data_IF_551122902918
#
_entry.id   IF_551122902918
#
_cell.length_a   1.000
_cell.length_b   1.000
_cell.length_c   1.000
_cell.angle_alpha   90.00
_cell.angle_beta   90.00
_cell.angle_gamma   90.00
#
_symmetry.space_group_name_H-M   'P 1'
#
loop_
_entity.id
_entity.type
_entity.pdbx_description
1 polymer ?
#
# COMPACT_ATOMS: atom_id res chain seq x y z
N UNK A 1 19.94 50.10 -49.91
CA UNK A 1 21.16 51.08 -50.04
C UNK A 1 22.30 49.71 -50.42
N UNK A 2 22.37 49.52 -51.82
CA UNK A 2 23.71 49.14 -52.46
C UNK A 2 24.43 48.11 -52.07
N UNK A 3 24.88 46.76 -53.24
CA UNK A 3 24.94 47.14 -54.45
C UNK A 3 25.19 45.70 -54.21
N UNK A 4 24.83 44.67 -55.88
CA UNK A 4 25.30 43.96 -56.56
C UNK A 4 26.94 43.32 -56.87
N UNK A 5 26.60 42.19 -57.02
CA UNK A 5 27.69 41.32 -58.32
C UNK A 5 27.15 40.32 -57.94
N UNK A 6 26.61 39.51 -59.18
CA UNK A 6 27.40 39.71 -60.50
C UNK A 6 27.22 38.19 -61.10
N UNK A 7 26.40 38.29 -62.53
CA UNK A 7 26.06 37.03 -62.91
C UNK A 7 27.23 36.29 -64.31
N UNK A 8 27.21 34.67 -64.21
CA UNK A 8 27.46 34.44 -65.84
C UNK A 8 28.86 33.27 -66.11
N UNK A 9 28.73 32.13 -66.03
CA UNK A 9 28.93 31.41 -67.19
C UNK A 9 28.66 29.87 -67.13
N UNK A 10 27.84 29.57 -68.29
CA UNK A 10 27.57 28.22 -68.74
C UNK A 10 28.98 27.43 -69.57
N UNK A 11 29.06 26.13 -69.71
CA UNK A 11 27.61 25.06 -70.17
C UNK A 11 28.94 23.47 -69.89
N UNK A 12 28.10 22.58 -69.87
CA UNK A 12 27.58 21.01 -70.68
C UNK A 12 29.11 20.53 -69.86
N UNK A 13 28.33 19.00 -69.58
CA UNK A 13 28.78 17.54 -70.00
C UNK A 13 27.96 16.15 -68.88
N UNK A 14 27.21 15.75 -69.66
CA UNK A 14 27.34 14.12 -69.56
C UNK A 14 28.09 13.74 -69.59
N UNK A 15 29.09 12.62 -68.70
CA UNK A 15 27.96 11.01 -69.25
C UNK A 15 27.85 10.41 -67.40
N UNK A 16 27.10 9.32 -67.90
CA UNK A 16 26.80 8.20 -67.44
C UNK A 16 27.64 7.72 -65.89
N UNK A 17 27.17 7.45 -65.09
CA UNK A 17 27.76 6.05 -63.78
C UNK A 17 26.06 5.84 -63.31
N UNK A 18 26.45 4.31 -63.30
CA UNK A 18 25.57 3.86 -62.50
C UNK A 18 25.50 3.78 -60.82
N UNK A 19 24.84 3.95 -59.90
CA UNK A 19 24.65 3.73 -58.62
C UNK A 19 23.46 2.75 -58.28
N UNK A 20 23.81 1.71 -57.66
CA UNK A 20 22.87 0.33 -57.64
C UNK A 20 21.82 0.62 -56.62
N UNK A 21 20.43 0.07 -56.74
CA UNK A 21 19.21 -0.19 -56.13
C UNK A 21 19.92 -0.93 -54.85
N UNK A 22 19.81 -0.68 -53.70
CA UNK A 22 19.71 -1.64 -52.39
C UNK A 22 18.28 -1.76 -51.95
N UNK A 23 17.80 -2.79 -52.36
CA UNK A 23 16.23 -3.35 -51.89
C UNK A 23 16.84 -4.29 -50.31
N UNK A 24 16.32 -3.38 -49.34
CA UNK A 24 16.02 -4.12 -48.22
C UNK A 24 14.85 -5.40 -48.07
N UNK A 25 15.70 -6.24 -48.24
CA UNK A 25 14.74 -7.61 -48.23
C UNK A 25 14.25 -7.74 -46.54
N UNK A 26 12.68 -7.38 -46.61
CA UNK A 26 11.77 -7.48 -45.55
C UNK A 26 11.77 -9.36 -44.98
N UNK A 27 12.61 -9.46 -44.12
CA UNK A 27 12.43 -10.85 -43.41
C UNK A 27 11.16 -10.45 -42.83
N UNK A 28 10.16 -11.01 -43.18
CA UNK A 28 8.93 -11.47 -42.34
C UNK A 28 8.65 -12.85 -41.53
N UNK A 29 9.54 -12.70 -40.37
CA UNK A 29 9.52 -13.55 -39.04
C UNK A 29 8.00 -13.93 -38.75
N UNK A 30 7.12 -14.66 -39.53
CA UNK A 30 6.22 -15.54 -38.68
C UNK A 30 6.45 -16.32 -37.27
N UNK A 31 6.56 -15.46 -36.73
CA UNK A 31 6.30 -15.77 -34.92
C UNK A 31 5.04 -17.27 -35.26
N UNK A 32 5.55 -18.45 -34.97
CA UNK A 32 4.58 -19.41 -35.03
C UNK A 32 4.31 -19.71 -33.27
N UNK A 33 3.03 -19.21 -33.74
CA UNK A 33 2.14 -19.61 -31.89
C UNK A 33 2.40 -20.65 -31.74
N UNK A 34 3.28 -20.91 -30.80
CA UNK A 34 3.52 -22.40 -30.02
C UNK A 34 2.47 -22.41 -29.54
N UNK A 35 2.16 -23.46 -28.96
CA UNK A 35 1.04 -23.79 -28.33
C UNK A 35 1.41 -23.57 -26.73
N UNK A 36 0.13 -23.39 -26.00
CA UNK A 36 1.05 -22.74 -24.28
C UNK A 36 2.07 -23.90 -23.98
N UNK A 37 3.12 -23.54 -23.49
CA UNK A 37 3.89 -24.22 -22.91
C UNK A 37 3.13 -25.38 -21.90
N UNK A 38 3.64 -26.32 -21.66
CA UNK A 38 3.06 -27.35 -20.31
C UNK A 38 3.34 -26.38 -19.28
N UNK A 39 2.45 -26.33 -18.25
CA UNK A 39 2.54 -25.26 -17.40
C UNK A 39 4.03 -25.92 -16.23
N UNK A 40 5.03 -24.95 -15.98
CA UNK A 40 6.50 -24.99 -15.38
C UNK A 40 6.20 -24.72 -14.61
N UNK A 41 6.65 -25.28 -13.23
CA UNK A 41 6.77 -24.68 -11.72
C UNK A 41 7.52 -23.42 -11.71
N UNK A 42 7.14 -22.40 -11.12
CA UNK A 42 7.45 -21.51 -10.45
C UNK A 42 8.04 -21.32 -9.13
N UNK A 43 9.26 -20.91 -8.44
CA UNK A 43 9.10 -20.48 -7.21
C UNK A 43 8.66 -18.93 -7.07
N UNK A 44 7.11 -19.12 -6.42
CA UNK A 44 6.50 -18.05 -6.24
C UNK A 44 6.90 -17.28 -5.28
N UNK A 45 7.03 -17.66 -4.43
CA UNK A 45 7.20 -16.73 -2.92
C UNK A 45 8.11 -17.76 -1.98
N UNK A 46 8.97 -16.59 -1.41
CA UNK A 46 9.72 -17.44 -0.34
C UNK A 46 10.07 -16.02 1.00
N UNK A 47 10.84 -16.62 2.43
CA UNK A 47 11.16 -15.84 2.82
C UNK A 47 12.75 -16.50 4.14
N UNK A 48 13.44 -15.79 3.72
CA UNK A 48 14.44 -16.48 4.04
C UNK A 48 15.38 -15.86 5.35
N UNK A 49 14.40 -15.01 5.92
CA UNK A 49 15.19 -14.64 7.51
C UNK A 49 13.49 -14.42 8.45
N UNK A 50 13.17 -15.45 8.73
CA UNK A 50 11.86 -15.32 9.51
C UNK A 50 11.46 -14.51 10.75
N UNK A 51 10.21 -14.82 11.58
CA UNK A 51 10.52 -14.22 12.69
C UNK A 51 10.41 -15.57 13.79
N UNK A 52 10.40 -16.84 13.68
CA UNK A 52 10.62 -17.79 14.58
C UNK A 52 12.03 -17.48 15.20
N UNK A 53 12.35 -18.23 16.59
CA UNK A 53 13.74 -18.48 17.03
C UNK A 53 14.82 -19.18 15.77
N UNK A 54 15.64 -18.91 15.51
CA UNK A 54 16.32 -19.37 14.70
C UNK A 54 15.86 -19.58 13.40
N UNK A 55 14.84 -19.09 12.98
CA UNK A 55 14.08 -19.07 11.58
C UNK A 55 13.92 -20.40 11.29
N UNK A 56 13.15 -21.05 11.67
CA UNK A 56 12.34 -22.38 11.69
C UNK A 56 11.48 -21.62 10.57
N UNK A 57 10.66 -21.08 10.66
CA UNK A 57 9.75 -20.19 9.63
C UNK A 57 10.25 -19.90 8.54
N UNK A 58 11.45 -20.38 8.10
CA UNK A 58 11.92 -19.92 6.84
C UNK A 58 10.67 -20.79 5.75
N UNK A 59 10.75 -20.41 4.34
CA UNK A 59 10.35 -21.25 3.84
C UNK A 59 9.81 -20.72 2.29
N UNK A 60 9.81 -21.77 1.33
CA UNK A 60 9.24 -21.20 0.24
C UNK A 60 8.15 -22.04 -0.45
N UNK A 61 7.95 -21.23 -1.54
CA UNK A 61 6.23 -21.71 -2.39
C UNK A 61 6.57 -21.66 -4.05
N UNK A 62 6.49 -23.42 -4.33
CA UNK A 62 6.52 -23.49 -5.60
C UNK A 62 4.93 -23.44 -5.93
N UNK A 63 4.24 -22.81 -7.08
CA UNK A 63 2.60 -22.62 -7.73
C UNK A 63 2.96 -22.98 -9.27
N UNK A 64 2.25 -24.20 -9.08
CA UNK A 64 1.35 -24.50 -10.65
C UNK A 64 0.79 -25.59 -10.37
N UNK A 65 0.16 -25.94 -12.08
CA UNK A 65 -0.58 -27.26 -12.34
C UNK A 65 0.73 -28.34 -12.61
N UNK A 66 1.11 -29.51 -12.34
CA UNK A 66 1.74 -30.71 -12.53
C UNK A 66 2.32 -31.79 -11.50
N UNK A 67 3.37 -32.38 -12.12
CA UNK A 67 3.76 -33.52 -10.86
C UNK A 67 5.16 -32.61 -10.51
N UNK A 68 5.69 -32.84 -9.42
CA UNK A 68 6.71 -31.86 -8.92
C UNK A 68 8.13 -32.93 -8.56
N UNK A 69 7.20 -34.69 -9.24
CA UNK A 69 8.92 -35.38 -9.21
C UNK A 69 9.67 -35.24 -10.20
N UNK A 70 10.28 -34.04 -10.92
CA UNK A 70 10.97 -33.31 -12.05
C UNK A 70 11.84 -32.72 -11.59
N UNK A 71 11.23 -32.10 -10.51
CA UNK A 71 11.38 -31.06 -10.13
C UNK A 71 12.49 -30.49 -8.66
N UNK A 72 12.93 -29.45 -9.02
CA UNK A 72 14.39 -29.76 -7.17
C UNK A 72 14.44 -27.97 -7.07
N UNK A 73 14.82 -27.69 -5.79
CA UNK A 73 15.24 -26.26 -5.42
C UNK A 73 16.46 -26.80 -4.78
N UNK A 74 17.59 -25.65 -5.22
CA UNK A 74 18.82 -25.53 -4.46
C UNK A 74 19.58 -24.49 -4.47
N UNK A 75 20.31 -24.21 -3.25
CA UNK A 75 20.98 -22.89 -3.21
C UNK A 75 22.25 -22.95 -3.48
N UNK A 76 22.65 -24.27 -4.19
CA UNK A 76 24.39 -24.39 -4.60
C UNK A 76 25.05 -25.51 -3.70
N UNK A 77 24.58 -25.90 -2.29
CA UNK A 77 25.12 -26.38 -1.43
C UNK A 77 24.41 -27.75 -1.32
N UNK A 78 23.30 -27.16 -1.48
CA UNK A 78 22.07 -28.57 -1.53
C UNK A 78 21.01 -28.63 -2.06
N UNK A 79 20.56 -29.52 -2.28
CA UNK A 79 19.06 -29.91 -3.11
C UNK A 79 17.76 -30.52 -2.26
N UNK A 80 16.64 -29.77 -2.55
CA UNK A 80 15.51 -30.15 -2.05
C UNK A 80 15.15 -30.77 -3.34
N UNK A 81 14.41 -32.46 -3.18
CA UNK A 81 13.55 -32.80 -4.13
C UNK A 81 12.44 -33.14 -3.46
N UNK A 82 11.44 -33.72 -4.33
CA UNK A 82 10.14 -33.17 -3.79
C UNK A 82 9.01 -34.66 -4.37
N UNK A 83 8.10 -35.42 -3.59
CA UNK A 83 7.55 -36.93 -3.75
C UNK A 83 6.67 -36.37 -5.09
N UNK A 84 5.72 -37.49 -5.59
CA UNK A 84 4.61 -36.26 -6.30
C UNK A 84 3.99 -35.72 -5.66
N UNK A 85 3.77 -34.58 -6.12
CA UNK A 85 2.62 -33.72 -5.25
C UNK A 85 2.61 -33.00 -6.44
N UNK A 86 1.45 -31.75 -6.37
CA UNK A 86 0.37 -31.47 -7.86
C UNK A 86 -0.06 -30.03 -6.96
N UNK A 87 0.15 -28.64 -7.66
CA UNK A 87 -0.65 -27.52 -7.17
C UNK A 87 0.55 -26.93 -6.82
N UNK A 88 -0.17 -25.80 -5.60
CA UNK A 88 0.68 -24.92 -5.20
C UNK A 88 1.31 -26.17 -3.69
N UNK A 89 2.79 -25.78 -3.51
CA UNK A 89 3.35 -26.41 -2.55
C UNK A 89 4.37 -25.25 -1.38
N UNK A 90 4.05 -25.34 -0.43
CA UNK A 90 4.23 -24.62 0.36
C UNK A 90 5.82 -25.81 1.52
N UNK A 91 6.86 -25.28 1.17
CA UNK A 91 7.95 -25.70 1.91
C UNK A 91 8.29 -25.06 3.02
N UNK A 92 8.55 -25.73 4.41
CA UNK A 92 9.30 -24.25 5.45
C UNK A 92 10.55 -25.60 5.82
N UNK A 93 11.63 -25.08 6.85
CA UNK A 93 12.25 -25.42 7.72
C UNK A 93 12.43 -25.88 8.63
N UNK A 94 11.45 -25.73 9.53
CA UNK A 94 10.52 -26.49 10.72
C UNK A 94 8.89 -25.92 10.42
N UNK A 95 8.05 -27.18 10.26
CA UNK A 95 6.27 -27.18 10.63
C UNK A 95 5.89 -26.36 11.68
N UNK A 96 6.46 -26.67 13.12
CA UNK A 96 5.75 -25.89 13.99
C UNK A 96 6.47 -24.71 14.14
N UNK A 97 7.42 -24.17 13.50
CA UNK A 97 8.03 -22.65 13.74
C UNK A 97 6.65 -22.21 12.90
N UNK A 98 7.11 -22.71 11.75
CA UNK A 98 5.89 -22.26 10.58
C UNK A 98 4.55 -22.01 10.78
N UNK A 99 4.02 -23.17 11.50
CA UNK A 99 2.38 -22.71 12.45
C UNK A 99 2.14 -21.57 13.35
N UNK A 100 3.29 -21.36 14.15
CA UNK A 100 3.29 -20.35 14.91
C UNK A 100 3.12 -19.14 14.74
N UNK A 101 4.03 -18.88 13.50
CA UNK A 101 3.62 -17.64 12.69
C UNK A 101 2.81 -17.55 11.71
N UNK A 102 2.73 -18.53 10.54
CA UNK A 102 1.54 -18.18 9.55
C UNK A 102 0.35 -19.16 9.73
N UNK A 103 0.19 -19.52 11.36
CA UNK A 103 -1.29 -20.05 11.46
C UNK A 103 -2.14 -21.07 10.80
N UNK A 104 -1.10 -21.49 9.74
CA UNK A 104 -0.86 -23.10 8.87
C UNK A 104 0.06 -23.56 9.04
N UNK A 105 -0.29 -25.09 8.55
CA UNK A 105 1.07 -26.11 8.40
C UNK A 105 1.44 -25.76 6.56
N UNK A 106 2.48 -25.84 6.60
CA UNK A 106 3.07 -26.29 5.30
C UNK A 106 2.72 -27.39 4.79
N UNK A 107 2.84 -27.65 3.63
CA UNK A 107 2.92 -28.95 3.16
C UNK A 107 3.55 -30.09 3.20
N UNK A 108 5.12 -29.53 3.43
CA UNK A 108 6.44 -30.00 3.64
C UNK A 108 7.25 -29.42 4.78
N UNK A 109 8.44 -29.76 4.91
CA UNK A 109 9.47 -29.83 5.68
C UNK A 109 10.54 -30.09 5.66
N UNK A 110 11.50 -29.65 5.99
CA UNK A 110 13.35 -29.95 5.97
C UNK A 110 13.52 -30.85 7.48
N UNK A 111 13.03 -30.23 8.84
CA UNK A 111 13.83 -30.72 9.61
C UNK A 111 12.91 -31.81 10.48
N UNK A 112 12.30 -32.61 9.62
CA UNK A 112 11.01 -33.51 11.12
C UNK A 112 10.96 -33.04 12.35
N UNK A 113 9.96 -31.79 12.51
CA UNK A 113 9.83 -31.10 13.41
C UNK A 113 8.21 -31.84 14.13
N UNK A 114 7.78 -31.91 13.22
CA UNK A 114 6.23 -33.07 13.29
C UNK A 114 5.90 -33.93 12.43
N UNK A 115 5.60 -35.23 12.78
CA UNK A 115 5.05 -35.84 12.38
C UNK A 115 4.40 -36.49 11.42
N UNK A 116 3.25 -35.55 11.46
CA UNK A 116 1.97 -35.72 10.53
C UNK A 116 2.65 -34.67 9.08
N UNK A 117 3.50 -33.87 9.28
CA UNK A 117 4.25 -33.21 8.24
C UNK A 117 5.14 -33.84 7.57
N UNK A 118 5.12 -34.17 6.20
CA UNK A 118 5.71 -35.09 5.19
C UNK A 118 7.37 -34.49 5.19
N UNK A 119 8.36 -34.97 5.21
CA UNK A 119 9.31 -34.53 5.13
C UNK A 119 10.14 -34.31 3.49
N UNK A 120 10.83 -33.33 3.24
CA UNK A 120 11.21 -33.41 1.76
C UNK A 120 12.55 -34.03 1.45
N UNK A 121 13.05 -34.60 0.44
CA UNK A 121 14.33 -35.48 0.38
C UNK A 121 14.92 -33.99 -0.03
N UNK A 122 16.49 -34.15 1.07
CA UNK A 122 17.43 -33.09 0.82
C UNK A 122 18.83 -33.51 0.61
N UNK A 123 19.43 -33.31 -0.13
CA UNK A 123 20.64 -33.87 -0.85
C UNK A 123 21.85 -32.98 -0.42
N UNK A 124 23.17 -33.17 -0.01
CA UNK A 124 23.75 -31.92 0.58
C UNK A 124 23.50 -30.87 1.32
N UNK A 125 24.10 -29.81 1.91
CA UNK A 125 23.36 -29.16 2.77
C UNK A 125 22.57 -27.58 2.45
N UNK A 126 21.76 -27.65 2.59
CA UNK A 126 20.59 -27.13 1.85
C UNK A 126 20.30 -25.98 3.08
N UNK A 127 20.29 -24.50 2.81
CA UNK A 127 19.77 -23.61 3.63
C UNK A 127 19.14 -22.18 3.04
N UNK A 128 18.73 -21.27 3.55
CA UNK A 128 18.78 -20.11 3.36
C UNK A 128 19.18 -18.36 3.70
N UNK A 129 20.02 -18.50 3.86
CA UNK A 129 21.18 -17.53 4.72
C UNK A 129 21.08 -16.22 4.68
N UNK A 130 20.38 -15.75 6.14
CA UNK A 130 19.92 -14.05 6.21
C UNK A 130 20.62 -13.58 5.62
N UNK A 131 22.01 -13.26 5.75
CA UNK A 131 23.01 -12.20 5.00
C UNK A 131 23.24 -12.07 3.72
N UNK A 132 22.74 -13.17 3.10
CA UNK A 132 22.48 -13.09 1.73
C UNK A 132 22.81 -14.93 1.26
N UNK A 133 21.98 -15.18 -0.26
CA UNK A 133 21.91 -16.43 -0.27
C UNK A 133 21.45 -16.79 -2.02
N UNK A 134 21.28 -18.04 -2.56
CA UNK A 134 20.55 -18.15 -3.50
C UNK A 134 19.29 -18.99 -3.57
N UNK A 135 18.45 -19.03 -3.99
CA UNK A 135 17.40 -20.04 -4.96
C UNK A 135 17.29 -20.47 -6.34
N UNK A 136 17.62 -21.32 -6.58
CA UNK A 136 17.62 -21.98 -7.88
C UNK A 136 16.55 -23.28 -8.09
N UNK A 137 15.62 -23.01 -8.55
CA UNK A 137 14.31 -23.86 -9.34
C UNK A 137 15.16 -24.58 -10.53
N UNK A 138 15.24 -26.00 -10.85
CA UNK A 138 16.08 -26.61 -11.73
C UNK A 138 14.21 -27.82 -12.11
N UNK A 139 14.61 -27.98 -13.06
CA UNK A 139 13.76 -28.66 -13.89
C UNK A 139 14.36 -30.08 -14.73
N UNK A 140 14.26 -30.86 -14.64
CA UNK A 140 15.19 -32.15 -14.92
C UNK A 140 16.79 -31.72 -14.94
N UNK A 141 17.53 -31.26 -13.09
CA UNK A 141 18.34 -30.74 -13.29
C UNK A 141 18.84 -29.39 -13.85
N UNK A 142 18.02 -29.01 -15.01
CA UNK A 142 18.16 -27.78 -15.58
C UNK A 142 17.90 -26.49 -14.71
N UNK A 143 18.58 -25.29 -14.66
CA UNK A 143 18.02 -24.54 -13.90
C UNK A 143 16.85 -23.37 -15.26
N UNK A 144 15.93 -23.44 -14.20
CA UNK A 144 14.03 -22.22 -15.46
C UNK A 144 14.43 -21.25 -14.39
N UNK A 145 14.50 -20.82 -13.04
CA UNK A 145 14.29 -20.09 -12.54
C UNK A 145 15.23 -19.65 -11.24
N UNK A 146 16.04 -18.47 -11.29
CA UNK A 146 17.21 -17.81 -9.97
C UNK A 146 16.77 -16.82 -9.01
N UNK A 147 16.94 -16.97 -8.00
CA UNK A 147 17.21 -15.48 -7.41
C UNK A 147 17.83 -15.63 -6.21
N UNK A 148 18.40 -14.20 -5.85
CA UNK A 148 19.23 -14.08 -5.17
C UNK A 148 19.47 -12.59 -4.01
N UNK A 149 19.92 -12.61 -2.37
CA UNK A 149 19.37 -12.31 -2.03
C UNK A 149 21.12 -11.43 -1.33
N UNK A 150 21.22 -10.25 -1.33
CA UNK A 150 20.74 -9.37 -1.79
C UNK A 150 20.54 -8.61 -2.49
N UNK A 151 21.73 -8.93 -3.42
CA UNK A 151 22.14 -8.70 -5.26
C UNK A 151 20.26 -8.61 -5.67
N UNK A 152 19.73 -9.51 -6.18
CA UNK A 152 18.46 -9.62 -6.88
C UNK A 152 16.89 -9.05 -5.65
N UNK A 153 17.18 -9.45 -4.80
CA UNK A 153 15.96 -8.83 -3.82
C UNK A 153 16.79 -8.27 -2.54
N UNK A 154 15.72 -7.99 -1.72
CA UNK A 154 16.50 -7.02 -0.87
C UNK A 154 16.48 -8.04 0.62
N UNK A 155 17.37 -8.27 1.41
CA UNK A 155 17.26 -9.41 2.04
C UNK A 155 16.49 -8.26 4.07
N UNK A 156 16.56 -9.46 5.00
CA UNK A 156 16.09 -8.82 6.29
C UNK A 156 14.62 -9.40 6.87
N UNK A 157 14.69 -9.51 8.13
CA UNK A 157 13.14 -10.14 8.87
C UNK A 157 12.11 -9.51 8.35
N UNK A 158 11.48 -10.62 8.22
CA UNK A 158 10.49 -11.07 7.88
C UNK A 158 9.82 -10.42 6.50
N UNK A 159 10.96 -10.65 6.10
CA UNK A 159 11.01 -9.92 4.42
C UNK A 159 10.39 -11.34 3.34
N UNK A 160 9.09 -11.09 2.53
CA UNK A 160 8.76 -12.16 1.66
C UNK A 160 8.73 -11.24 0.48
N UNK A 161 9.40 -12.29 -0.74
CA UNK A 161 9.48 -11.90 -1.54
C UNK A 161 8.53 -12.73 -2.60
N UNK A 162 8.28 -12.39 -3.30
CA UNK A 162 6.83 -12.84 -4.31
C UNK A 162 7.33 -12.48 -5.59
N UNK A 163 7.04 -13.65 -6.93
CA UNK A 163 7.48 -13.54 -7.81
C UNK A 163 6.29 -13.66 -8.75
N UNK A 164 5.83 -12.79 -9.61
CA UNK A 164 4.71 -12.70 -10.46
C UNK A 164 4.85 -12.24 -11.81
N UNK A 165 4.19 -12.99 -12.81
CA UNK A 165 3.94 -12.49 -14.15
C UNK A 165 5.61 -11.86 -14.75
N UNK A 166 6.45 -13.35 -14.25
CA UNK A 166 8.15 -13.24 -15.09
C UNK A 166 8.91 -12.39 -14.11
N UNK A 167 8.16 -11.16 -12.99
CA UNK A 167 9.39 -10.16 -12.14
C UNK A 167 8.64 -10.91 -10.54
N UNK A 168 10.06 -10.32 -10.15
CA UNK A 168 10.12 -9.97 -8.52
C UNK A 168 9.52 -9.12 -8.44
N UNK A 169 8.42 -8.79 -7.33
CA UNK A 169 7.61 -7.91 -6.38
C UNK A 169 8.90 -6.78 -5.78
N UNK A 170 9.20 -5.87 -6.73
CA UNK A 170 9.90 -4.38 -6.18
C UNK A 170 9.75 -4.27 -4.55
N UNK A 171 9.03 -4.45 -4.27
CA UNK A 171 8.02 -4.02 -2.99
C UNK A 171 8.58 -4.86 -1.98
N UNK A 172 9.01 -4.22 -0.61
CA UNK A 172 9.54 -4.53 0.65
C UNK A 172 8.34 -5.26 1.05
N UNK A 173 7.84 -6.18 1.25
CA UNK A 173 6.52 -7.32 1.89
C UNK A 173 6.88 -7.74 3.27
N UNK A 174 6.14 -7.30 4.06
CA UNK A 174 6.46 -8.35 5.04
C UNK A 174 5.29 -9.67 5.61
N UNK A 175 5.91 -10.56 6.22
CA UNK A 175 4.64 -11.80 6.70
C UNK A 175 3.21 -11.47 6.83
N UNK A 176 2.56 -12.05 6.61
CA UNK A 176 0.99 -11.40 6.72
C UNK A 176 0.58 -9.92 6.05
N UNK A 177 1.34 -9.23 5.58
CA UNK A 177 0.86 -8.07 4.52
C UNK A 177 -0.04 -8.79 3.61
N UNK A 178 -0.61 -7.61 3.55
CA UNK A 178 -1.84 -7.48 2.24
C UNK A 178 -0.97 -7.65 1.26
N UNK A 179 -2.02 -7.87 -0.01
CA UNK A 179 -1.64 -7.44 -1.25
C UNK A 179 -2.40 -7.23 -2.49
N UNK A 180 -2.93 -5.77 -2.31
CA UNK A 180 -4.06 -5.10 -2.57
C UNK A 180 -3.94 -4.95 -3.88
N UNK A 181 -4.81 -5.04 -5.03
CA UNK A 181 -4.86 -4.84 -6.77
C UNK A 181 -5.41 -3.68 -6.67
N UNK A 182 -4.64 -2.54 -7.38
CA UNK A 182 -5.50 -1.31 -8.08
C UNK A 182 -6.59 -1.52 -8.21
N UNK A 183 -7.36 -0.57 -8.42
CA UNK A 183 -9.06 -0.63 -8.71
C UNK A 183 -9.50 1.03 -8.79
N UNK A 184 -10.17 0.76 -9.75
CA UNK A 184 -11.38 2.12 -10.14
C UNK A 184 -12.27 1.91 -10.10
N UNK A 185 -13.41 2.63 -9.54
CA UNK A 185 -14.75 2.87 -9.82
C UNK A 185 -15.60 4.23 -9.92
N UNK A 186 -16.59 4.13 -10.47
CA UNK A 186 -17.38 5.34 -10.71
C UNK A 186 -18.86 5.46 -9.50
N UNK A 187 -18.44 6.22 -8.29
CA UNK A 187 -19.16 6.38 -7.64
C UNK A 187 -20.33 7.00 -7.91
N UNK A 188 -21.73 6.79 -7.51
CA UNK A 188 -22.63 7.02 -7.57
C UNK A 188 -22.73 8.80 -7.34
N UNK A 189 -22.66 8.97 -5.90
CA UNK A 189 -22.33 10.16 -5.07
C UNK A 189 -20.82 10.05 -4.55
N UNK A 190 -20.76 11.42 -3.91
CA UNK A 190 -19.22 11.78 -3.28
C UNK A 190 -20.10 12.93 -2.42
N UNK A 191 -19.70 12.88 -1.10
CA UNK A 191 -19.77 14.32 -0.30
C UNK A 191 -18.62 14.48 0.45
N UNK A 192 -18.11 15.70 0.11
CA UNK A 192 -16.54 16.03 -0.13
C UNK A 192 -17.46 17.13 1.62
N UNK A 193 -15.69 16.92 2.42
CA UNK A 193 -16.50 17.97 3.39
C UNK A 193 -15.19 18.11 4.28
N UNK A 194 -14.94 19.40 5.38
CA UNK A 194 -14.13 19.79 5.67
C UNK A 194 -13.72 20.26 7.52
N UNK A 195 -12.89 19.73 8.23
CA UNK A 195 -12.96 19.80 9.56
C UNK A 195 -12.14 21.59 10.17
N UNK A 196 -12.94 22.02 10.76
CA UNK A 196 -13.69 22.22 11.85
C UNK A 196 -15.19 22.40 11.34
N UNK A 197 -15.59 23.02 9.96
CA UNK A 197 -16.79 23.20 9.66
C UNK A 197 -17.80 22.35 9.94
N UNK A 198 -17.79 20.92 9.23
CA UNK A 198 -18.95 19.93 8.99
C UNK A 198 -18.52 19.17 9.19
N UNK A 199 -17.58 18.38 9.64
CA UNK A 199 -17.12 16.87 9.38
C UNK A 199 -17.76 16.38 10.20
N UNK A 200 -18.06 16.89 11.87
CA UNK A 200 -18.65 16.55 13.11
C UNK A 200 -20.20 15.92 12.49
N UNK A 201 -21.24 17.09 11.63
CA UNK A 201 -22.36 16.55 11.43
C UNK A 201 -22.62 15.48 10.54
N UNK A 202 -21.25 15.57 8.90
CA UNK A 202 -21.44 14.61 8.12
C UNK A 202 -21.12 13.14 8.93
N UNK A 203 -20.07 12.91 10.02
CA UNK A 203 -20.36 11.66 10.65
C UNK A 203 -21.09 11.27 11.26
N UNK A 204 -21.80 12.05 12.09
CA UNK A 204 -23.09 11.57 12.42
C UNK A 204 -24.39 11.25 12.00
N UNK A 205 -24.50 11.90 10.98
CA UNK A 205 -25.37 11.58 10.20
C UNK A 205 -25.09 10.10 9.38
N UNK A 206 -24.05 9.77 9.00
CA UNK A 206 -23.70 8.53 8.20
C UNK A 206 -23.86 7.38 9.53
N UNK A 207 -23.33 7.57 10.73
CA UNK A 207 -23.32 6.82 11.69
C UNK A 207 -24.82 6.24 12.70
N UNK A 208 -26.02 7.55 12.70
CA UNK A 208 -27.31 7.71 12.62
C UNK A 208 -28.08 6.82 11.79
N UNK A 209 -27.58 7.03 10.48
CA UNK A 209 -28.40 6.17 9.09
C UNK A 209 -27.89 4.73 9.05
N UNK A 210 -26.69 4.11 8.88
CA UNK A 210 -26.48 2.97 9.56
C UNK A 210 -27.50 1.71 10.03
N UNK A 211 -27.68 0.86 9.39
CA UNK A 211 -28.77 0.05 9.47
C UNK A 211 -28.18 -1.50 9.76
N UNK A 212 -27.51 -2.05 9.45
CA UNK A 212 -26.84 -3.17 9.14
C UNK A 212 -24.93 -3.33 10.05
N UNK A 213 -24.38 -2.71 9.33
CA UNK A 213 -22.91 -2.53 9.80
C UNK A 213 -22.18 -1.31 9.88
N UNK A 214 -21.38 -1.07 10.67
CA UNK A 214 -20.06 0.06 10.33
C UNK A 214 -18.88 -0.35 10.77
N UNK A 215 -17.84 -0.50 10.05
CA UNK A 215 -16.70 -1.04 10.08
C UNK A 215 -15.88 0.14 10.42
N UNK A 216 -14.96 0.05 11.42
CA UNK A 216 -13.93 1.34 11.30
C UNK A 216 -12.72 1.29 11.28
N UNK A 217 -11.68 1.67 10.42
CA UNK A 217 -10.23 1.93 10.62
C UNK A 217 -9.78 3.14 11.37
N UNK A 218 -9.07 3.01 12.50
CA UNK A 218 -8.34 4.39 12.75
C UNK A 218 -7.55 4.36 13.30
N UNK A 219 -6.39 5.52 13.68
CA UNK A 219 -5.39 5.19 14.45
C UNK A 219 -5.69 5.96 15.93
N UNK A 220 -6.01 6.66 16.37
CA UNK A 220 -6.73 7.65 17.64
C UNK A 220 -8.31 7.71 17.96
N UNK A 221 -8.67 7.27 18.76
CA UNK A 221 -9.80 7.60 18.95
C UNK A 221 -10.12 7.82 20.43
N UNK A 222 -10.38 9.32 20.52
CA UNK A 222 -10.80 9.57 21.92
C UNK A 222 -12.06 10.70 21.77
N UNK A 223 -12.89 10.61 20.71
CA UNK A 223 -14.39 11.85 20.47
C UNK A 223 -15.04 10.99 21.45
N UNK A 224 -15.72 11.62 22.49
CA UNK A 224 -16.94 11.29 23.67
C UNK A 224 -18.25 10.85 22.69
N UNK A 225 -18.29 11.68 21.66
CA UNK A 225 -19.67 11.99 21.55
C UNK A 225 -20.08 11.18 19.85
N UNK A 226 -18.82 10.99 19.23
CA UNK A 226 -18.76 9.98 18.14
C UNK A 226 -18.83 8.51 18.87
N UNK A 227 -18.48 8.39 19.73
CA UNK A 227 -18.39 7.48 20.32
C UNK A 227 -19.53 6.76 21.27
N UNK A 228 -20.80 7.49 21.93
CA UNK A 228 -22.16 7.51 21.94
C UNK A 228 -23.04 7.12 20.99
N UNK A 229 -22.38 7.52 19.49
CA UNK A 229 -23.27 7.54 18.35
C UNK A 229 -23.18 6.35 18.24
N UNK A 230 -22.05 5.70 18.26
CA UNK A 230 -21.75 3.95 17.37
C UNK A 230 -22.50 3.10 18.70
N UNK A 231 -22.12 3.71 20.52
CA UNK A 231 -22.68 2.52 20.74
C UNK A 231 -24.33 2.58 20.82
N UNK A 232 -24.99 4.20 20.17
CA UNK A 232 -26.60 3.76 19.91
C UNK A 232 -26.57 3.07 19.03
N UNK A 233 -25.81 2.85 17.68
CA UNK A 233 -25.70 2.27 16.56
C UNK A 233 -25.73 0.69 16.76
N UNK A 234 -24.70 0.01 18.06
CA UNK A 234 -24.95 -0.74 17.93
C UNK A 234 -26.19 -1.50 19.52
N UNK A 235 -26.76 -0.50 19.82
CA UNK A 235 -28.08 -0.82 20.67
C UNK A 235 -29.27 -0.86 19.79
N UNK A 236 -28.82 -0.46 18.24
CA UNK A 236 -30.20 -0.52 17.27
C UNK A 236 -30.10 -1.90 16.56
N UNK A 237 -29.05 -2.84 17.01
CA UNK A 237 -28.26 -3.93 16.26
C UNK A 237 -27.35 -3.88 15.18
N UNK A 238 -27.10 -2.79 15.27
CA UNK A 238 -25.70 -2.57 13.91
C UNK A 238 -24.79 -3.17 14.57
N UNK A 239 -23.95 -4.22 13.39
CA UNK A 239 -22.98 -4.63 13.74
C UNK A 239 -21.67 -3.71 13.75
N UNK A 240 -21.19 -3.19 14.81
CA UNK A 240 -20.08 -2.23 14.74
C UNK A 240 -18.76 -2.83 15.16
N UNK A 241 -17.70 -3.09 14.23
CA UNK A 241 -16.19 -3.26 14.29
C UNK A 241 -15.54 -1.63 14.25
N UNK A 242 -14.65 -2.07 15.11
CA UNK A 242 -13.16 -1.04 15.40
C UNK A 242 -11.80 -1.86 15.43
N UNK A 243 -11.50 -1.50 14.45
CA UNK A 243 -10.09 -1.59 14.16
C UNK A 243 -8.86 -0.18 14.38
N UNK A 244 -8.09 -0.70 15.37
CA UNK A 244 -7.48 0.31 15.70
C UNK A 244 -6.08 0.36 16.30
N UNK A 245 -5.02 0.76 15.81
CA UNK A 245 -3.72 0.69 16.26
C UNK A 245 -3.61 0.78 17.70
N UNK A 246 -2.52 -0.47 17.77
CA UNK A 246 -2.51 -0.87 19.51
C UNK A 246 -1.22 -0.19 19.86
N UNK A 247 -0.22 0.47 19.17
CA UNK A 247 1.10 0.74 19.24
C UNK A 247 1.40 2.08 18.96
N UNK A 248 0.04 3.62 19.06
CA UNK A 248 0.01 4.79 18.67
C UNK A 248 1.77 5.64 19.06
N UNK A 249 1.97 6.26 18.17
CA UNK A 249 3.40 7.34 18.61
C UNK A 249 2.95 8.14 20.01
N UNK A 250 3.49 7.59 21.08
CA UNK A 250 3.62 8.35 22.41
C UNK A 250 2.07 7.34 23.44
N UNK A 251 1.79 6.29 22.57
CA UNK A 251 0.94 5.30 23.50
C UNK A 251 -0.50 5.46 23.73
N UNK A 252 -0.94 4.67 23.74
CA UNK A 252 -2.67 4.81 24.28
C UNK A 252 -2.89 5.53 25.74
N UNK A 253 -3.43 6.85 25.59
CA UNK A 253 -3.93 7.48 26.30
C UNK A 253 -4.95 6.57 27.48
N UNK A 254 -5.33 7.22 28.57
CA UNK A 254 -6.41 7.12 29.15
C UNK A 254 -7.89 7.02 28.97
N UNK A 255 -7.81 9.06 27.93
CA UNK A 255 -8.89 9.04 27.48
C UNK A 255 -9.15 7.84 26.37
N UNK A 256 -8.22 7.32 25.93
CA UNK A 256 -8.47 6.23 24.43
C UNK A 256 -8.67 5.01 24.96
N UNK A 257 -8.67 4.43 26.00
CA UNK A 257 -8.82 3.08 26.60
C UNK A 257 -10.10 3.67 27.42
N UNK A 258 -10.61 4.38 28.17
CA UNK A 258 -11.97 4.99 28.56
C UNK A 258 -13.01 5.15 27.42
N UNK A 259 -12.33 5.05 26.07
CA UNK A 259 -13.47 5.50 24.90
C UNK A 259 -13.85 3.97 24.38
N UNK A 260 -13.05 3.01 24.24
CA UNK A 260 -12.62 1.69 23.77
C UNK A 260 -13.50 0.90 24.91
N UNK A 261 -12.99 1.02 26.36
CA UNK A 261 -13.67 -0.09 27.10
C UNK A 261 -15.15 0.65 26.94
N UNK A 262 -15.38 1.81 27.07
CA UNK A 262 -17.43 2.27 26.48
C UNK A 262 -17.74 1.37 25.39
N UNK A 263 -17.27 1.66 24.61
CA UNK A 263 -17.66 1.19 23.21
C UNK A 263 -17.81 -0.62 23.57
N UNK A 264 -16.94 -0.76 24.17
CA UNK A 264 -17.15 -2.73 24.40
C UNK A 264 -17.95 -2.78 25.06
N UNK A 265 -18.15 -2.11 26.32
CA UNK A 265 -19.35 -2.12 27.16
C UNK A 265 -20.49 -1.89 26.74
N UNK A 266 -20.59 -1.54 25.51
CA UNK A 266 -21.87 -1.10 24.42
C UNK A 266 -22.17 -1.91 23.50
N UNK A 267 -21.39 -3.48 23.59
CA UNK A 267 -21.26 -3.97 22.47
C UNK A 267 -20.76 -4.18 20.98
N UNK A 268 -19.48 -3.17 20.98
CA UNK A 268 -19.10 -2.60 19.86
C UNK A 268 -17.76 -3.84 20.13
N UNK A 269 -17.44 -4.78 18.91
CA UNK A 269 -15.79 -5.15 18.78
C UNK A 269 -14.94 -4.26 18.44
N UNK A 270 -13.76 -4.76 19.50
CA UNK A 270 -12.87 -3.87 19.36
C UNK A 270 -11.27 -4.81 19.11
N UNK A 271 -10.88 -4.44 18.03
CA UNK A 271 -9.71 -4.66 17.66
C UNK A 271 -8.45 -4.05 17.82
N UNK A 272 -7.22 -4.29 17.96
CA UNK A 272 -5.84 -3.76 18.07
C UNK A 272 -4.82 -4.49 16.90
N UNK A 273 -4.11 -3.79 16.30
CA UNK A 273 -2.91 -4.40 15.70
C UNK A 273 -1.61 -3.80 16.88
N UNK A 274 -1.02 -4.86 17.13
CA UNK A 274 -0.30 -5.07 18.20
C UNK A 274 1.13 -5.76 17.54
N UNK A 275 2.56 -5.25 18.34
CA UNK A 275 3.52 -5.76 18.29
C UNK A 275 3.82 -6.38 19.68
N UNK A 276 4.27 -7.84 19.62
CA UNK A 276 4.63 -8.49 20.81
C UNK A 276 5.59 -8.50 21.21
N UNK A 277 6.52 -9.33 22.45
CA UNK A 277 8.00 -9.22 22.19
C UNK A 277 8.31 -10.52 21.18
N UNK A 278 7.20 -11.38 20.65
CA UNK A 278 7.41 -12.35 20.14
C UNK A 278 7.81 -11.95 18.18
N UNK A 279 6.29 -11.64 18.30
CA UNK A 279 6.09 -11.06 16.62
C UNK A 279 6.26 -9.63 16.62
N UNK A 280 6.89 -8.90 15.37
CA UNK A 280 6.48 -7.52 15.01
C UNK A 280 5.25 -7.71 14.65
N UNK A 281 4.44 -6.40 14.36
CA UNK A 281 3.10 -6.30 13.99
C UNK A 281 3.67 -5.81 12.31
N UNK A 282 2.58 -6.89 11.18
CA UNK A 282 3.17 -6.66 9.85
C UNK A 282 3.10 -5.06 9.12
N UNK A 283 1.95 -3.91 9.89
CA UNK A 283 2.68 -3.04 9.73
C UNK A 283 3.20 -1.83 10.81
N UNK A 284 4.08 -1.11 10.48
CA UNK A 284 4.65 -0.18 11.18
C UNK A 284 3.55 0.53 12.04
N UNK A 285 2.62 0.80 11.66
CA UNK A 285 1.28 1.30 12.16
C UNK A 285 0.35 1.13 10.60
N UNK A 286 -1.17 1.29 11.37
CA UNK A 286 -2.40 1.52 10.88
C UNK A 286 -2.75 2.92 11.16
N UNK A 287 -2.35 3.67 10.17
CA UNK A 287 -2.68 5.06 10.18
C UNK A 287 -3.98 5.61 9.12
N UNK A 288 -4.78 4.79 8.58
CA UNK A 288 -5.84 5.00 7.70
C UNK A 288 -6.88 5.24 8.89
N UNK A 289 -7.62 6.30 8.47
CA UNK A 289 -8.67 6.71 8.84
C UNK A 289 -10.14 6.39 8.20
N UNK A 290 -10.87 5.34 8.23
CA UNK A 290 -12.24 5.17 7.37
C UNK A 290 -13.16 4.62 8.37
N UNK A 291 -14.14 5.06 7.68
CA UNK A 291 -15.44 3.88 7.99
C UNK A 291 -16.44 3.64 6.76
N UNK A 292 -16.41 2.56 7.03
CA UNK A 292 -17.86 1.52 5.77
C UNK A 292 -19.36 1.41 6.75
N UNK A 293 -20.16 2.07 6.02
CA UNK A 293 -21.25 1.91 6.71
C UNK A 293 -22.05 1.27 5.49
N UNK A 294 -22.53 -0.50 6.35
CA UNK A 294 -24.08 -0.94 5.62
C UNK A 294 -23.35 -1.46 4.21
N UNK A 295 -22.32 -1.59 3.62
CA UNK A 295 -21.30 -1.47 2.63
C UNK A 295 -21.79 -0.87 1.32
N UNK A 296 -22.61 0.42 1.50
CA UNK A 296 -22.20 1.04 0.64
C UNK A 296 -21.72 2.40 0.60
N UNK A 297 -21.57 3.21 2.06
CA UNK A 297 -21.14 4.51 2.59
C UNK A 297 -19.88 4.05 2.86
N UNK A 298 -18.56 4.61 2.27
CA UNK A 298 -17.48 5.00 2.47
C UNK A 298 -16.90 6.08 2.88
N UNK A 299 -16.52 6.37 4.67
CA UNK A 299 -16.19 7.78 4.81
C UNK A 299 -14.43 7.89 4.68
N UNK A 300 -13.74 8.26 3.91
CA UNK A 300 -11.80 8.80 4.03
C UNK A 300 -12.24 9.86 4.68
N UNK A 301 -11.18 10.23 5.76
CA UNK A 301 -10.52 11.33 6.43
C UNK A 301 -9.25 11.54 6.65
N UNK A 302 -8.94 12.34 6.88
CA UNK A 302 -7.91 13.39 7.52
C UNK A 302 -6.94 12.95 9.05
N UNK A 303 -8.06 13.53 9.62
CA UNK A 303 -8.04 13.55 10.63
C UNK A 303 -8.57 12.21 11.58
N UNK A 304 -8.03 12.26 13.12
CA UNK A 304 -8.34 11.16 14.14
C UNK A 304 -9.88 11.61 14.55
N UNK A 305 -10.58 10.30 15.23
CA UNK A 305 -11.69 10.43 16.34
C UNK A 305 -11.49 10.91 17.25
N UNK A 306 -10.81 12.44 17.09
CA UNK A 306 -10.41 13.27 18.44
C UNK A 306 -10.90 14.71 18.50
N UNK A 307 -11.23 15.35 19.87
CA UNK A 307 -12.32 16.29 19.79
C UNK A 307 -11.88 17.73 18.93
N UNK A 308 -10.28 17.78 18.84
CA UNK A 308 -9.61 18.49 18.19
C UNK A 308 -9.56 18.31 16.55
N UNK A 309 -9.54 17.36 16.04
CA UNK A 309 -9.87 16.44 14.99
C UNK A 309 -11.06 16.72 14.63
N UNK A 310 -12.36 16.65 15.05
CA UNK A 310 -13.93 16.33 15.00
C UNK A 310 -14.51 17.12 15.44
N UNK A 311 -14.42 18.70 16.12
CA UNK A 311 -14.63 19.24 16.81
C UNK A 311 -16.62 19.80 16.43
N UNK A 312 -17.10 19.75 17.55
CA UNK A 312 -18.55 20.00 17.12
C UNK A 312 -18.55 21.30 16.20
N UNK A 313 -19.97 21.38 15.73
CA UNK A 313 -20.04 22.22 14.46
C UNK A 313 -20.18 23.55 15.34
N UNK A 314 -19.86 24.57 14.76
CA UNK A 314 -18.98 25.84 15.51
C UNK A 314 -18.14 25.94 15.98
N UNK A 315 -17.33 24.85 16.53
CA UNK A 315 -16.05 25.23 17.17
C UNK A 315 -14.59 24.97 16.74
N UNK A 316 -14.00 25.25 17.19
CA UNK A 316 -12.56 25.55 16.68
C UNK A 316 -11.47 24.30 16.85
N UNK A 317 -11.23 23.71 15.71
CA UNK A 317 -10.00 22.35 15.59
C UNK A 317 -9.52 22.17 14.62
N UNK A 318 -8.39 21.51 14.10
CA UNK A 318 -7.42 20.73 13.33
C UNK A 318 -8.00 21.14 11.73
N UNK A 319 -7.23 21.41 10.77
CA UNK A 319 -7.88 21.79 9.54
C UNK A 319 -8.20 20.31 8.62
N UNK A 320 -8.75 19.32 8.92
CA UNK A 320 -8.91 18.43 8.07
C UNK A 320 -9.84 18.55 7.03
N UNK A 321 -10.07 17.20 5.96
CA UNK A 321 -10.57 16.92 5.13
C UNK A 321 -11.16 15.77 5.07
N UNK A 322 -12.11 14.75 4.60
CA UNK A 322 -13.09 13.89 4.28
C UNK A 322 -13.90 14.29 2.82
N UNK A 323 -14.12 12.62 2.60
CA UNK A 323 -14.98 12.44 1.66
C UNK A 323 -16.43 11.30 2.31
N UNK A 324 -17.48 11.26 2.04
CA UNK A 324 -18.35 10.52 2.06
C UNK A 324 -18.72 9.71 0.84
N UNK A 325 -18.27 8.53 0.22
CA UNK A 325 -18.45 7.93 -0.88
C UNK A 325 -19.75 7.04 -0.84
N UNK A 326 -20.66 6.82 -1.73
CA UNK A 326 -21.64 6.19 -1.64
C UNK A 326 -21.80 5.39 -2.93
N UNK A 327 -21.18 4.13 -2.61
CA UNK A 327 -21.18 3.00 -4.22
C UNK A 327 -20.63 1.85 -3.47
N UNK A 328 -21.31 0.90 -4.10
CA UNK A 328 -21.61 -0.45 -3.35
C UNK A 328 -19.66 -0.87 -3.34
N UNK A 329 -19.42 -0.77 -4.95
CA UNK A 329 -18.25 -1.40 -5.16
C UNK A 329 -17.06 -0.71 -4.54
N UNK A 330 -16.87 0.49 -4.16
CA UNK A 330 -16.06 1.21 -3.32
C UNK A 330 -15.90 0.81 -2.15
N UNK A 331 -17.50 0.47 -1.19
CA UNK A 331 -17.55 0.04 -0.02
C UNK A 331 -17.10 -1.28 -0.15
N UNK A 332 -17.23 -2.31 -1.26
CA UNK A 332 -16.73 -3.87 -1.13
C UNK A 332 -15.14 -3.60 -1.00
N UNK A 333 -14.46 -3.02 -1.84
CA UNK A 333 -13.47 -2.48 -2.04
C UNK A 333 -12.11 -2.62 -0.42
N UNK A 334 -13.08 -1.04 0.48
CA UNK A 334 -12.67 -0.71 1.48
C UNK A 334 -13.44 -2.06 2.75
N UNK A 335 -14.27 -2.80 2.45
CA UNK A 335 -14.55 -3.70 3.66
C UNK A 335 -13.58 -5.26 3.61
N UNK A 336 -13.21 -5.31 2.11
CA UNK A 336 -12.25 -6.47 1.79
C UNK A 336 -10.97 -6.35 2.53
N UNK A 337 -10.27 -4.57 2.54
CA UNK A 337 -9.16 -4.38 3.02
C UNK A 337 -9.15 -4.51 4.55
N UNK A 338 -10.55 -3.99 5.32
CA UNK A 338 -10.89 -3.97 6.76
C UNK A 338 -10.98 -5.99 7.10
N UNK A 339 -11.63 -6.45 5.97
CA UNK A 339 -11.58 -7.91 6.60
C UNK A 339 -10.08 -8.64 6.51
N UNK A 340 -9.30 -8.49 5.80
CA UNK A 340 -8.03 -8.80 4.91
C UNK A 340 -7.10 -8.33 6.60
N UNK A 341 -7.10 -7.23 6.55
CA UNK A 341 -6.51 -6.57 7.99
C UNK A 341 -6.96 -6.96 9.01
N UNK A 342 -7.96 -7.21 9.75
CA UNK A 342 -8.56 -8.39 10.56
C UNK A 342 -8.43 -9.47 10.52
N UNK A 343 -7.88 -10.32 9.76
CA UNK A 343 -7.86 -11.53 9.38
C UNK A 343 -5.91 -11.98 10.27
N UNK A 344 -5.52 -10.86 10.60
CA UNK A 344 -3.93 -10.70 11.09
C UNK A 344 -3.72 -11.74 12.20
N UNK A 345 -2.05 -12.09 12.48
CA UNK A 345 -1.81 -13.20 13.29
C UNK A 345 -1.35 -11.53 14.45
N UNK A 346 -1.25 -10.48 13.86
CA UNK A 346 -0.68 -9.77 15.19
C UNK A 346 -1.94 -8.62 15.17
N UNK A 347 -3.59 -8.86 14.97
CA UNK A 347 -4.87 -8.50 15.47
C UNK A 347 -5.18 -9.59 16.86
N UNK A 348 -5.37 -8.74 17.51
CA UNK A 348 -6.14 -8.92 18.95
C UNK A 348 -7.52 -8.28 19.57
N UNK A 349 -8.24 -9.03 19.73
CA UNK A 349 -9.54 -8.77 20.12
C UNK A 349 -9.71 -8.28 21.49
N UNK A 350 -10.14 -6.71 21.73
CA UNK A 350 -10.28 -6.35 23.48
C UNK A 350 -11.28 -6.58 23.55
N UNK A 351 -10.77 -6.62 25.29
CA UNK A 351 -12.11 -6.47 26.42
C UNK A 351 -12.45 -5.31 27.28
N UNK A 352 -13.60 -5.18 27.36
CA UNK A 352 -13.98 -3.94 28.21
C UNK A 352 -12.99 -4.16 29.27
N UNK A 353 -11.95 -2.70 29.57
CA UNK A 353 -11.52 -2.90 30.99
C UNK A 353 -12.35 -1.77 31.90
N UNK A 354 -11.82 -0.95 32.79
CA UNK A 354 -12.15 -0.27 33.62
C UNK A 354 -12.27 1.33 33.63
N UNK A 355 -11.74 1.40 32.40
CA UNK A 355 -11.49 3.32 32.48
C UNK A 355 -12.79 3.95 31.68
N UNK A 356 -13.09 4.90 32.31
CA UNK A 356 -13.98 5.77 31.93
C UNK A 356 -14.53 6.58 31.01
N UNK A 357 -15.22 6.53 29.94
CA UNK A 357 -14.90 7.62 28.86
C UNK A 357 -14.77 9.23 29.36
N UNK A 358 -13.85 9.90 28.33
CA UNK A 358 -13.70 11.11 28.81
C UNK A 358 -15.06 12.05 28.30
N UNK A 359 -14.99 13.56 29.47
CA UNK A 359 -15.68 14.09 28.83
C UNK A 359 -15.10 14.90 27.58
N UNK A 360 -16.17 15.76 27.02
CA UNK A 360 -16.20 16.44 26.04
C UNK A 360 -15.67 18.06 26.28
N UNK A 361 -13.70 18.56 25.82
CA UNK A 361 -13.39 19.57 26.49
C UNK A 361 -14.15 21.08 25.73
N UNK A 362 -14.34 20.61 24.56
CA UNK A 362 -15.03 21.35 23.73
C UNK A 362 -13.39 22.78 22.67
N UNK A 363 -13.93 23.19 21.97
CA UNK A 363 -13.30 24.33 21.19
C UNK A 363 -14.26 25.63 21.22
N UNK A 364 -13.41 26.96 21.19
CA UNK A 364 -13.40 27.84 20.71
C UNK A 364 -14.57 28.25 20.04
N UNK A 365 -15.75 29.13 20.15
CA UNK A 365 -16.48 29.34 19.13
C UNK A 365 -16.24 29.43 18.25
N UNK A 366 -16.51 29.20 16.61
CA UNK A 366 -16.02 29.95 15.08
C UNK A 366 -17.76 29.67 14.46
N UNK A 367 -17.46 30.73 13.74
CA UNK A 367 -18.23 30.40 12.23
C UNK A 367 -18.20 29.41 11.41
N UNK A 368 -18.80 28.52 11.25
CA UNK A 368 -18.24 27.47 9.78
C UNK A 368 -18.16 28.75 8.60
N UNK A 369 -17.75 28.25 7.72
CA UNK A 369 -17.24 28.75 6.41
C UNK A 369 -17.77 27.83 5.55
N UNK A 370 -17.26 26.36 5.39
CA UNK A 370 -17.78 25.59 4.63
C UNK A 370 -19.13 25.24 4.55
N UNK A 371 -19.67 24.68 3.62
CA UNK A 371 -20.89 23.73 3.85
C UNK A 371 -20.36 22.30 3.12
N UNK A 372 -20.83 20.92 3.50
CA UNK A 372 -20.25 19.90 2.55
C UNK A 372 -21.07 19.63 1.11
N UNK A 373 -20.07 19.22 -0.11
CA UNK A 373 -20.27 19.52 -1.63
C UNK A 373 -20.66 18.40 -1.50
N UNK A 374 -21.92 17.63 -2.32
CA UNK A 374 -21.99 17.09 -2.90
C UNK A 374 -21.74 17.22 -4.35
N UNK A 375 -21.37 15.99 -5.27
CA UNK A 375 -21.03 15.34 -6.28
C UNK A 375 -21.49 14.23 -6.77
N UNK A 376 -21.50 14.07 -8.21
CA UNK A 376 -22.26 12.58 -9.03
C UNK A 376 -21.13 11.75 -9.87
N UNK A 377 -21.05 11.15 -9.90
CA UNK A 377 -20.87 10.47 -11.16
C UNK A 377 -19.22 10.49 -11.00
N UNK A 378 -18.44 9.96 -10.03
CA UNK A 378 -16.91 10.55 -9.85
C UNK A 378 -16.29 9.58 -9.80
N UNK A 379 -14.92 9.32 -10.51
CA UNK A 379 -14.17 8.19 -10.46
C UNK A 379 -13.56 8.12 -9.32
N UNK A 380 -13.59 7.23 -8.25
CA UNK A 380 -12.35 7.10 -7.55
C UNK A 380 -11.31 5.73 -8.01
N UNK A 381 -10.62 6.59 -7.37
CA UNK A 381 -9.27 5.31 -7.22
C UNK A 381 -8.56 5.13 -5.57
N UNK A 382 -9.33 4.05 -4.64
CA UNK A 382 -8.51 3.43 -3.86
C UNK A 382 -6.96 3.69 -3.60
N UNK A 383 -6.39 3.83 -3.05
CA UNK A 383 -5.26 4.29 -2.32
C UNK A 383 -4.75 3.52 -1.00
N UNK A 384 -4.04 2.66 -1.08
CA UNK A 384 -3.84 2.10 0.63
C UNK A 384 -1.82 1.89 0.24
N UNK A 385 -1.54 2.20 1.41
CA UNK A 385 -0.05 1.40 1.91
C UNK A 385 -0.07 0.97 2.31
N UNK A 386 0.98 -0.07 1.90
CA UNK A 386 1.90 0.40 1.47
C UNK A 386 1.81 -0.38 -0.33
N UNK A 387 0.50 -1.16 -0.61
CA UNK A 387 0.10 -1.77 -1.31
C UNK A 387 0.51 -1.19 -2.89
N UNK A 388 -0.87 -0.13 -2.70
CA UNK A 388 -1.20 0.85 -4.48
C UNK A 388 -1.08 2.23 -4.17
N UNK A 389 0.00 2.32 -3.61
CA UNK A 389 0.85 4.04 -2.57
C UNK A 389 1.73 4.09 -4.50
N UNK A 390 2.16 3.28 -5.47
CA UNK A 390 2.92 3.53 -6.40
C UNK A 390 1.97 4.64 -7.29
N UNK A 391 0.65 4.30 -7.12
CA UNK A 391 -0.66 4.96 -7.84
C UNK A 391 -0.43 6.63 -7.83
N UNK A 392 0.10 7.02 -6.37
CA UNK A 392 0.35 8.49 -6.38
C UNK A 392 1.13 8.55 -8.23
N UNK A 393 2.29 8.41 -7.55
CA UNK A 393 3.10 8.07 -8.80
C UNK A 393 2.43 8.59 -10.75
N UNK A 394 1.61 7.74 -10.89
CA UNK A 394 0.77 7.77 -12.34
C UNK A 394 0.02 8.48 -11.83
N UNK A 395 -1.13 8.94 -11.19
CA UNK A 395 -1.79 10.32 -11.02
C UNK A 395 -1.01 11.52 -11.24
N UNK A 396 0.24 11.60 -11.06
CA UNK A 396 1.08 12.38 -10.50
C UNK A 396 1.53 12.94 -11.91
N UNK A 397 2.04 11.49 -12.86
CA UNK A 397 2.41 11.84 -13.98
C UNK A 397 1.33 12.26 -15.60
N UNK A 398 -0.19 11.94 -15.17
CA UNK A 398 -1.13 11.87 -15.41
C UNK A 398 -1.83 13.52 -15.77
N UNK A 399 -1.55 14.28 -14.92
CA UNK A 399 -1.87 15.23 -14.94
C UNK A 399 -1.73 16.16 -15.60
N UNK A 400 -2.40 16.82 -16.81
CA UNK A 400 -2.12 17.94 -17.97
C UNK A 400 -2.08 19.24 -17.35
N UNK A 401 -2.93 19.72 -16.89
CA UNK A 401 -3.07 20.90 -16.22
C UNK A 401 -2.31 21.58 -15.19
N UNK A 402 -2.61 21.08 -14.30
CA UNK A 402 -2.09 21.52 -13.03
C UNK A 402 -1.83 20.14 -12.06
N UNK A 403 -0.83 20.72 -11.13
CA UNK A 403 -0.89 19.78 -9.42
C UNK A 403 -1.01 20.74 -8.68
N UNK A 404 -1.64 20.22 -7.27
CA UNK A 404 -2.18 21.21 -6.37
C UNK A 404 -1.79 20.08 -5.21
N UNK A 405 -0.20 20.49 -4.21
CA UNK A 405 -0.20 19.20 -3.18
C UNK A 405 -0.27 19.89 -1.98
N UNK A 406 -1.16 19.38 -1.11
CA UNK A 406 -0.99 20.07 0.48
C UNK A 406 -0.74 18.64 1.39
N UNK A 407 0.45 18.94 2.36
CA UNK A 407 0.98 17.76 3.01
C UNK A 407 1.36 18.33 4.32
N UNK A 408 1.08 17.51 5.36
CA UNK A 408 2.31 18.05 6.81
C UNK A 408 3.14 18.42 6.74
N UNK A 409 4.00 17.67 5.75
CA UNK A 409 5.70 17.43 5.46
C UNK A 409 6.04 16.44 4.74
N UNK A 410 6.73 17.02 4.00
CA UNK A 410 7.99 16.52 3.35
C UNK A 410 9.36 16.44 3.02
N UNK A 411 9.93 15.01 3.04
CA UNK A 411 11.00 14.56 3.54
C UNK A 411 11.64 14.05 2.38
N UNK A 412 13.16 13.86 2.54
CA UNK A 412 14.00 12.51 1.83
C UNK A 412 13.35 11.63 1.79
N UNK A 413 13.36 10.62 0.85
CA UNK A 413 13.19 9.56 0.89
C UNK A 413 14.65 8.51 1.44
N UNK A 414 14.65 8.22 2.45
CA UNK A 414 15.88 7.26 3.18
C UNK A 414 16.79 6.14 2.38
N UNK A 415 17.82 6.78 2.22
CA UNK A 415 18.93 6.36 0.96
C UNK A 415 18.73 7.26 -0.30
N UNK A 416 17.90 8.45 -0.09
CA UNK A 416 18.27 9.19 -1.43
C UNK A 416 18.51 10.82 -1.09
N UNK A 417 18.66 11.10 -2.20
CA UNK A 417 19.19 12.51 -1.69
C UNK A 417 17.63 13.44 -2.52
N UNK A 418 16.74 12.69 -2.67
CA UNK A 418 15.23 13.20 -3.16
C UNK A 418 13.77 12.86 -2.53
N UNK A 419 12.62 13.38 -2.88
CA UNK A 419 11.25 12.81 -2.08
C UNK A 419 10.72 12.02 -4.04
N UNK A 420 11.00 10.59 -4.41
CA UNK A 420 10.18 10.30 -5.46
C UNK A 420 9.09 11.02 -6.16
N UNK A 421 8.01 11.36 -5.18
CA UNK A 421 6.84 12.22 -5.73
C UNK A 421 7.54 13.53 -5.48
N UNK A 422 7.95 13.87 -5.10
CA UNK A 422 8.65 15.51 -5.71
C UNK A 422 9.09 15.49 -7.05
N UNK A 423 9.75 15.09 -6.45
CA UNK A 423 10.72 14.96 -7.82
C UNK A 423 9.62 14.74 -9.37
N UNK A 424 8.72 13.32 -9.23
CA UNK A 424 7.49 13.55 -10.28
C UNK A 424 6.77 14.83 -10.39
N UNK A 425 5.91 15.36 -9.19
CA UNK A 425 5.07 16.48 -9.28
C UNK A 425 6.77 17.92 -10.26
N UNK A 426 7.29 17.82 -9.59
CA UNK A 426 8.65 18.80 -10.16
C UNK A 426 8.69 18.61 -11.81
N UNK A 427 8.66 17.30 -12.09
CA UNK A 427 8.75 17.27 -13.40
C UNK A 427 7.44 17.70 -14.18
N UNK A 428 6.18 17.30 -13.74
CA UNK A 428 4.99 17.34 -13.66
C UNK A 428 5.18 19.18 -14.34
N UNK A 429 5.37 20.16 -13.09
CA UNK A 429 5.40 21.13 -13.28
C UNK A 429 5.93 21.73 -14.81
N UNK A 430 7.27 21.31 -14.97
CA UNK A 430 8.65 21.12 -16.02
C UNK A 430 7.85 21.19 -17.31
N UNK A 431 6.79 20.49 -17.69
CA UNK A 431 6.18 20.30 -18.85
C UNK A 431 5.06 21.82 -18.64
N UNK A 432 5.31 22.93 -19.43
CA UNK A 432 4.72 23.71 -19.33
C UNK A 432 3.01 23.91 -18.66
N UNK A 433 3.52 23.51 -17.14
CA UNK A 433 2.61 23.08 -16.13
C UNK A 433 2.22 23.95 -15.05
N UNK A 434 1.50 24.56 -14.28
CA UNK A 434 1.59 25.15 -13.09
C UNK A 434 1.47 24.45 -12.11
N UNK A 435 2.37 24.32 -11.08
CA UNK A 435 2.08 24.01 -10.10
C UNK A 435 2.12 24.76 -8.43
N UNK A 436 1.11 24.38 -7.39
CA UNK A 436 1.10 24.74 -6.27
C UNK A 436 1.58 23.82 -4.87
N UNK A 437 2.09 24.22 -4.24
CA UNK A 437 2.33 23.46 -3.11
C UNK A 437 2.31 24.29 -1.67
N UNK A 438 1.16 23.72 -0.58
CA UNK A 438 1.24 23.97 0.05
C UNK A 438 1.48 23.53 1.71
N UNK A 439 2.37 23.40 2.31
CA UNK A 439 2.73 22.92 3.54
C UNK A 439 2.52 23.73 4.65
N UNK A 440 1.66 23.03 5.75
CA UNK A 440 1.28 23.39 7.25
C UNK A 440 1.80 23.40 7.95
N UNK A 441 3.18 22.58 8.50
CA UNK A 441 3.84 22.19 9.08
C UNK A 441 5.10 22.64 9.34
N UNK A 442 5.71 22.23 10.91
CA UNK A 442 6.74 23.17 11.27
C UNK A 442 7.80 22.04 10.73
N UNK A 443 8.86 22.77 9.38
CA UNK A 443 9.45 21.77 9.01
C UNK A 443 11.20 21.98 9.75
N UNK A 444 12.25 21.39 10.25
CA UNK A 444 12.90 21.44 10.47
C UNK A 444 14.26 22.18 9.06
N UNK A 445 14.08 23.55 8.84
CA UNK A 445 14.80 23.95 8.07
C UNK A 445 16.58 23.73 7.76
N UNK A 446 16.46 22.55 7.28
CA UNK A 446 18.00 22.35 7.08
C UNK A 446 18.17 21.97 5.53
N UNK A 447 18.18 23.35 4.81
CA UNK A 447 19.02 23.74 3.17
C UNK A 447 17.19 23.55 2.57
N UNK A 448 16.59 24.44 2.84
CA UNK A 448 15.41 24.97 1.31
C UNK A 448 16.11 26.00 0.87
N UNK A 449 17.23 26.29 1.26
CA UNK A 449 17.70 27.92 0.20
C UNK A 449 18.25 27.80 -1.11
N UNK A 450 18.22 26.13 -2.08
CA UNK A 450 18.23 26.63 -3.37
C UNK A 450 17.30 26.02 -4.15
N UNK A 451 15.78 25.48 -3.71
CA UNK A 451 14.88 25.91 -4.41
C UNK A 451 13.92 27.04 -4.21
N UNK A 452 13.73 27.61 -3.52
CA UNK A 452 13.16 28.91 -3.91
C UNK A 452 14.30 29.93 -4.43
N UNK A 453 15.02 29.41 -4.95
CA UNK A 453 15.94 30.82 -5.81
C UNK A 453 15.27 30.35 -7.05
N UNK A 454 14.78 28.78 -7.82
CA UNK A 454 14.45 28.78 -8.95
C UNK A 454 12.80 29.40 -9.05
N UNK A 455 12.01 29.50 -7.98
CA UNK A 455 10.98 30.36 -8.04
C UNK A 455 10.86 31.20 -8.15
N UNK A 456 11.36 32.03 -7.63
CA UNK A 456 11.60 33.85 -7.96
C UNK A 456 12.64 34.06 -8.72
N UNK A 457 13.04 33.18 -9.89
CA UNK A 457 13.63 33.62 -11.34
C UNK A 457 12.35 33.80 -12.58
N UNK A 458 10.81 32.54 -12.21
CA UNK A 458 9.86 32.76 -12.48
C UNK A 458 9.01 34.08 -12.40
N UNK A 459 9.01 34.48 -10.97
CA UNK A 459 7.25 35.48 -10.85
C UNK A 459 8.19 36.40 -11.27
N UNK A 460 8.82 36.94 -12.05
CA UNK A 460 9.23 37.97 -12.99
C UNK A 460 8.66 37.93 -14.01
N UNK A 461 7.70 37.34 -14.78
CA UNK A 461 7.16 37.15 -15.98
C UNK A 461 5.74 37.00 -16.28
N UNK A 462 5.36 37.56 -14.86
CA UNK A 462 3.82 37.66 -14.74
C UNK A 462 2.80 38.16 -13.95
N UNK A 463 3.52 39.63 -13.84
CA UNK A 463 3.49 40.57 -12.91
C UNK A 463 1.89 39.95 -12.79
N UNK A 464 1.82 39.72 -11.17
CA UNK A 464 0.69 39.79 -10.37
C UNK A 464 1.53 39.92 -8.94
N UNK A 465 0.84 40.71 -7.78
CA UNK A 465 1.36 41.25 -6.69
C UNK A 465 0.98 40.34 -5.58
N UNK A 466 2.18 39.85 -4.94
CA UNK A 466 1.75 38.94 -3.52
C UNK A 466 0.74 39.52 -2.58
#
# INVERSE_FOLDING_TARGET
MNCAAGLKRYPGATPSTRIRILTAALVFCLLLFGAPAAADYCLSEFCADGYASGDGDEYFVLDETGDLAEWSVTDGEGTVSFPHASGTVIVALNAADYYSVHGTYPDYELQSSLDFIPKVSVSGKFQMANDGDELTLLHNGKAVQKVSWPDAVSKGRGVVHVFKDGVWDSRVLKIGQTRLTPAAYSADKVTLFVSPDCTYDVLLEVIADAKSSIDITMYEFTHPDIAKALADAASRGVSVRLFMEGGPVGGISNAEKGTLDYLQRAGVSVYTIESTSDFPARYRFVHAKYLVADSYVTVVLSENFKEYGIPRSGESGNRGWGAAVYDADVAEYFSSVFTADLAGYDVYEGAAGTYTIPNYSGGDTISPVFEPVTVYNVKVTPVFAPDTSYLIGDILKSASSSVAIQQAYITRYPGTDEHPWLSLAVNAAKKERTCGFSLTGCTTILKMTRIMMSLRQISTAWGFPI
#
